data_IF_089248915411
#
_entry.id   IF_089248915411
#
_cell.length_a   1.000
_cell.length_b   1.000
_cell.length_c   1.000
_cell.angle_alpha   90.00
_cell.angle_beta   90.00
_cell.angle_gamma   90.00
#
_symmetry.space_group_name_H-M   'P 1'
#
loop_
_entity.id
_entity.type
_entity.pdbx_description
1 polymer ?
#
# COMPACT_ATOMS: atom_id res chain seq x y z
N UNK A 1 77.85 53.25 -64.44
CA UNK A 1 77.53 53.01 -62.60
C UNK A 1 77.69 51.68 -62.48
N UNK A 2 77.04 51.53 -60.68
CA UNK A 2 77.41 50.21 -60.79
C UNK A 2 75.80 49.97 -60.31
N UNK A 3 75.28 48.56 -60.52
CA UNK A 3 74.41 48.00 -59.94
C UNK A 3 74.11 46.86 -58.88
N UNK A 4 73.42 46.47 -58.45
CA UNK A 4 73.26 45.33 -56.98
C UNK A 4 71.96 45.37 -56.63
N UNK A 5 71.67 44.38 -56.47
CA UNK A 5 70.04 43.69 -55.76
C UNK A 5 70.20 44.19 -54.15
N UNK A 6 69.02 44.05 -53.23
CA UNK A 6 69.00 45.06 -52.17
C UNK A 6 67.66 44.11 -51.75
N UNK A 7 67.56 43.85 -50.31
CA UNK A 7 66.69 43.09 -49.54
C UNK A 7 66.42 41.90 -49.68
N UNK A 8 64.99 41.27 -50.05
CA UNK A 8 64.50 40.05 -49.83
C UNK A 8 64.76 39.41 -51.82
N UNK A 9 66.24 38.61 -51.25
CA UNK A 9 66.55 38.16 -52.83
C UNK A 9 66.93 36.54 -52.65
N UNK A 10 66.51 36.10 -53.96
CA UNK A 10 66.86 34.96 -54.46
C UNK A 10 68.27 34.83 -54.60
N UNK A 11 69.19 33.75 -53.67
CA UNK A 11 71.15 33.38 -53.71
C UNK A 11 71.26 34.75 -53.38
N UNK A 12 72.67 34.93 -53.43
CA UNK A 12 73.97 35.73 -53.27
C UNK A 12 73.99 37.41 -53.74
N UNK A 13 73.25 38.99 -53.63
CA UNK A 13 73.96 39.65 -54.56
C UNK A 13 75.09 39.96 -54.88
N UNK A 14 75.23 40.34 -56.20
CA UNK A 14 76.64 40.44 -56.37
C UNK A 14 77.06 41.81 -57.63
N UNK A 15 77.31 42.94 -56.80
CA UNK A 15 77.54 43.94 -57.29
C UNK A 15 78.26 44.05 -58.81
N UNK A 16 77.56 44.77 -60.06
CA UNK A 16 78.24 44.50 -61.38
C UNK A 16 78.62 45.63 -61.79
N UNK A 17 79.83 45.99 -62.72
CA UNK A 17 79.64 47.77 -63.22
C UNK A 17 78.45 47.24 -64.81
N UNK A 18 77.63 48.56 -64.78
CA UNK A 18 76.97 48.95 -65.60
C UNK A 18 77.74 50.29 -66.61
N UNK A 19 78.38 49.85 -68.11
CA UNK A 19 78.86 50.32 -68.56
C UNK A 19 77.67 50.61 -69.63
N UNK A 20 78.42 51.87 -70.69
CA UNK A 20 77.54 52.37 -71.45
C UNK A 20 76.96 51.75 -73.02
N UNK A 21 75.64 51.52 -72.91
CA UNK A 21 75.10 50.70 -73.50
C UNK A 21 74.99 49.72 -73.29
N UNK A 22 74.78 49.00 -72.28
CA UNK A 22 74.46 47.71 -71.40
C UNK A 22 73.08 47.81 -71.00
N UNK A 23 71.99 46.89 -71.20
CA UNK A 23 70.76 46.66 -70.76
C UNK A 23 70.38 46.39 -69.61
N UNK A 24 69.81 46.74 -68.40
CA UNK A 24 69.53 46.30 -67.29
C UNK A 24 68.28 46.12 -67.52
N UNK A 25 67.71 44.57 -67.00
CA UNK A 25 66.24 44.14 -67.08
C UNK A 25 65.27 43.71 -65.90
N UNK A 26 64.75 44.28 -65.67
CA UNK A 26 64.09 44.15 -64.15
C UNK A 26 63.20 42.76 -64.26
N UNK A 27 63.30 41.68 -63.75
CA UNK A 27 61.90 40.68 -64.14
C UNK A 27 61.83 40.43 -62.66
N UNK A 28 60.32 40.77 -63.02
CA UNK A 28 59.33 40.06 -61.80
C UNK A 28 58.81 38.45 -61.64
N UNK A 29 58.96 38.02 -60.43
CA UNK A 29 58.22 36.67 -60.73
C UNK A 29 56.67 36.96 -60.39
N UNK A 30 56.02 35.59 -60.71
CA UNK A 30 54.75 35.31 -61.40
C UNK A 30 53.87 36.00 -60.30
N UNK A 31 53.47 36.36 -59.16
CA UNK A 31 53.16 37.33 -58.49
C UNK A 31 53.27 38.67 -58.04
N UNK A 32 54.19 39.58 -58.63
CA UNK A 32 54.84 40.89 -59.32
C UNK A 32 54.60 40.89 -60.43
N UNK A 33 54.07 42.42 -60.38
CA UNK A 33 54.03 42.93 -61.84
C UNK A 33 54.88 43.94 -61.72
N UNK A 34 55.39 44.24 -62.43
CA UNK A 34 56.27 45.83 -62.89
C UNK A 34 55.67 46.68 -64.04
N UNK A 35 55.20 47.91 -63.24
CA UNK A 35 55.15 49.32 -64.35
C UNK A 35 56.26 50.01 -64.91
N UNK A 36 56.52 50.13 -65.62
CA UNK A 36 57.26 50.89 -66.51
C UNK A 36 56.63 51.86 -67.05
N UNK A 37 56.99 53.56 -66.67
CA UNK A 37 56.49 54.82 -66.75
C UNK A 37 57.79 55.79 -67.15
N UNK A 38 57.98 55.54 -68.57
CA UNK A 38 59.15 56.65 -69.20
C UNK A 38 58.56 58.32 -69.49
N UNK A 39 59.26 59.15 -69.11
CA UNK A 39 59.26 60.20 -69.28
C UNK A 39 60.52 61.40 -69.33
N UNK A 40 60.77 62.50 -70.42
CA UNK A 40 61.86 63.38 -70.79
C UNK A 40 62.58 63.66 -69.26
N UNK A 41 63.91 62.91 -69.12
CA UNK A 41 64.16 62.65 -67.84
C UNK A 41 64.31 61.99 -66.64
N UNK A 42 63.19 61.34 -66.91
CA UNK A 42 62.87 60.67 -65.41
C UNK A 42 62.20 59.36 -66.02
N UNK A 43 62.24 57.81 -65.25
CA UNK A 43 62.69 56.78 -65.57
C UNK A 43 61.81 56.65 -63.94
N UNK A 44 60.47 55.78 -63.81
CA UNK A 44 59.63 55.10 -62.94
C UNK A 44 59.34 53.85 -62.95
N UNK A 45 59.38 53.44 -62.17
CA UNK A 45 58.70 51.59 -62.14
C UNK A 45 58.15 51.42 -60.66
N UNK A 46 56.99 50.84 -60.92
CA UNK A 46 56.26 50.40 -59.67
C UNK A 46 56.04 49.03 -59.93
N UNK A 47 56.53 48.24 -58.82
CA UNK A 47 55.85 47.04 -57.89
C UNK A 47 54.74 46.88 -58.05
N UNK A 48 54.16 45.89 -58.05
CA UNK A 48 52.77 45.82 -57.07
C UNK A 48 52.42 44.62 -57.24
N UNK A 49 51.70 43.54 -55.95
CA UNK A 49 51.51 42.73 -55.80
C UNK A 49 49.84 42.28 -57.56
N UNK A 50 50.11 41.06 -57.23
CA UNK A 50 48.85 40.57 -58.68
C UNK A 50 47.84 40.60 -57.71
N UNK A 51 46.81 40.74 -57.98
CA UNK A 51 44.74 40.82 -57.32
C UNK A 51 45.24 38.80 -57.20
N UNK A 52 45.21 37.96 -58.19
CA UNK A 52 45.25 36.91 -57.83
C UNK A 52 46.60 35.96 -57.55
N UNK A 53 46.90 35.88 -56.65
CA UNK A 53 48.31 35.39 -56.46
C UNK A 53 48.22 33.56 -56.20
N UNK A 54 49.11 33.50 -57.18
CA UNK A 54 49.22 31.31 -57.65
C UNK A 54 50.51 31.37 -57.23
N UNK A 55 50.39 29.90 -56.98
CA UNK A 55 51.56 28.79 -56.63
C UNK A 55 52.47 29.06 -55.28
N UNK A 56 51.75 29.63 -54.27
CA UNK A 56 51.86 30.02 -52.85
C UNK A 56 51.71 28.59 -52.21
N UNK A 57 52.91 28.62 -52.09
CA UNK A 57 52.93 26.99 -51.19
C UNK A 57 52.15 27.29 -49.20
N UNK A 58 52.32 28.26 -49.16
CA UNK A 58 51.84 28.91 -47.48
C UNK A 58 52.19 30.38 -47.48
N UNK A 59 50.84 31.06 -46.53
CA UNK A 59 50.43 31.97 -45.86
C UNK A 59 51.06 32.21 -44.30
N UNK A 60 51.82 32.29 -43.81
CA UNK A 60 51.28 33.11 -42.53
C UNK A 60 50.79 34.02 -42.07
N UNK A 61 49.73 33.61 -41.07
CA UNK A 61 48.93 35.10 -40.31
C UNK A 61 48.47 34.73 -39.24
N UNK A 62 48.41 35.94 -38.66
CA UNK A 62 48.06 35.95 -36.48
C UNK A 62 45.97 35.66 -36.78
N UNK A 63 45.76 35.89 -37.86
CA UNK A 63 44.00 36.23 -38.04
C UNK A 63 43.43 36.01 -39.41
N UNK A 64 42.28 35.29 -39.77
CA UNK A 64 41.97 35.48 -41.11
C UNK A 64 40.35 36.15 -40.14
N UNK A 65 39.80 36.99 -41.56
CA UNK A 65 39.04 37.76 -41.47
C UNK A 65 37.87 38.12 -42.25
N UNK A 66 36.96 37.27 -42.49
CA UNK A 66 36.23 37.66 -43.30
C UNK A 66 35.24 38.76 -42.97
N UNK A 67 35.43 39.71 -43.39
CA UNK A 67 34.30 40.65 -43.15
C UNK A 67 32.86 40.83 -43.62
N UNK A 68 31.76 41.03 -42.27
CA UNK A 68 30.26 41.05 -42.76
C UNK A 68 30.21 41.91 -43.96
N UNK A 69 29.18 41.32 -44.77
CA UNK A 69 29.11 41.94 -46.27
C UNK A 69 28.14 43.27 -46.26
N UNK A 70 28.14 44.00 -44.40
CA UNK A 70 27.60 44.93 -44.80
C UNK A 70 28.11 45.94 -43.15
N UNK A 71 28.43 46.93 -43.03
CA UNK A 71 28.80 47.52 -41.55
C UNK A 71 28.10 47.16 -40.38
N UNK A 72 28.30 46.70 -39.32
CA UNK A 72 27.85 46.50 -38.40
C UNK A 72 27.46 44.55 -38.25
N UNK A 73 27.63 44.05 -38.99
CA UNK A 73 27.42 42.72 -39.44
C UNK A 73 28.60 41.84 -38.91
N UNK A 74 28.61 40.58 -38.33
CA UNK A 74 29.61 40.21 -37.44
C UNK A 74 30.67 39.51 -38.48
N UNK A 75 32.06 39.59 -38.17
CA UNK A 75 32.87 38.64 -38.84
C UNK A 75 32.68 37.34 -38.84
N UNK A 76 33.38 36.97 -39.66
CA UNK A 76 34.17 35.62 -39.54
C UNK A 76 35.55 35.27 -39.66
N UNK A 77 35.86 34.75 -38.20
CA UNK A 77 36.95 35.17 -37.97
C UNK A 77 37.74 33.35 -37.09
N UNK A 78 38.98 32.94 -37.94
CA UNK A 78 40.06 32.40 -37.67
C UNK A 78 41.02 33.19 -37.09
N UNK A 79 41.49 32.23 -35.64
CA UNK A 79 42.96 32.79 -34.84
C UNK A 79 42.82 31.67 -34.00
N UNK A 80 43.99 32.15 -32.98
CA UNK A 80 44.62 31.18 -31.96
C UNK A 80 43.09 31.03 -31.10
N UNK A 81 42.51 31.41 -30.67
CA UNK A 81 41.53 30.78 -29.67
C UNK A 81 40.27 30.04 -30.11
N UNK A 82 40.12 29.72 -32.01
CA UNK A 82 39.72 29.01 -32.51
C UNK A 82 38.81 29.58 -33.75
N UNK A 83 37.35 29.28 -33.94
CA UNK A 83 36.78 29.86 -35.11
C UNK A 83 35.71 30.51 -34.56
N UNK A 84 35.19 31.59 -35.07
CA UNK A 84 33.99 32.49 -34.65
C UNK A 84 33.16 32.21 -35.75
N UNK A 85 32.12 31.96 -35.84
CA UNK A 85 30.75 32.09 -37.45
C UNK A 85 30.07 33.07 -37.62
N UNK A 86 30.36 34.63 -36.76
CA UNK A 86 29.78 35.90 -37.06
C UNK A 86 28.41 36.24 -36.94
N UNK A 87 27.95 35.29 -35.87
CA UNK A 87 26.40 34.99 -36.09
C UNK A 87 25.94 34.53 -36.97
N UNK A 88 26.42 33.35 -37.76
CA UNK A 88 25.85 32.60 -39.06
C UNK A 88 25.89 31.03 -39.49
N UNK A 89 25.12 30.77 -39.47
CA UNK A 89 24.65 29.25 -39.96
C UNK A 89 25.63 28.51 -40.31
N UNK A 90 26.15 27.50 -39.75
CA UNK A 90 27.66 26.47 -40.56
C UNK A 90 26.79 25.51 -41.05
N UNK A 91 26.62 26.04 -42.69
CA UNK A 91 25.86 24.54 -43.08
C UNK A 91 26.86 23.60 -43.79
N UNK A 92 26.12 22.30 -44.06
CA UNK A 92 27.15 20.91 -44.39
C UNK A 92 27.84 20.74 -43.73
N UNK A 93 27.02 20.73 -42.11
CA UNK A 93 28.03 19.99 -40.96
C UNK A 93 27.68 18.83 -41.26
N UNK A 94 28.41 17.49 -41.64
CA UNK A 94 28.72 16.02 -42.14
C UNK A 94 27.64 15.76 -40.24
N UNK A 95 27.36 14.29 -39.83
CA UNK A 95 26.75 13.66 -38.72
C UNK A 95 28.04 13.59 -38.32
N UNK A 96 27.95 14.12 -36.65
CA UNK A 96 29.25 13.59 -35.92
C UNK A 96 29.31 12.57 -35.64
N UNK A 97 30.94 11.52 -35.26
CA UNK A 97 31.37 10.49 -35.18
C UNK A 97 32.29 9.84 -33.92
N UNK A 98 33.09 10.93 -34.04
CA UNK A 98 34.12 11.25 -32.65
C UNK A 98 33.76 12.20 -31.62
N UNK A 99 34.07 12.08 -30.54
CA UNK A 99 33.69 12.63 -29.72
C UNK A 99 33.74 14.19 -29.71
N UNK A 100 34.98 14.89 -30.24
CA UNK A 100 35.16 16.23 -30.62
C UNK A 100 34.56 16.44 -31.88
N UNK A 101 33.50 15.98 -32.58
CA UNK A 101 32.95 16.05 -33.90
C UNK A 101 31.34 17.08 -33.63
N UNK A 102 31.06 18.04 -34.34
CA UNK A 102 30.37 19.19 -33.98
C UNK A 102 29.17 18.00 -34.87
N UNK A 103 27.88 18.32 -33.83
CA UNK A 103 26.68 17.84 -34.12
C UNK A 103 26.01 18.82 -34.68
N UNK A 104 25.03 17.99 -35.83
CA UNK A 104 24.22 18.83 -36.72
C UNK A 104 23.00 18.54 -35.92
N UNK A 105 21.89 18.88 -36.68
CA UNK A 105 20.66 19.77 -36.20
C UNK A 105 19.38 17.91 -36.32
N UNK A 106 20.33 17.23 -37.26
CA UNK A 106 19.43 15.83 -37.84
C UNK A 106 19.53 14.68 -36.30
N UNK A 107 20.97 15.08 -35.32
CA UNK A 107 21.05 14.37 -34.74
C UNK A 107 20.46 14.75 -33.28
N UNK A 108 20.18 16.23 -33.22
CA UNK A 108 19.20 16.38 -32.00
C UNK A 108 17.69 16.14 -32.24
N UNK A 109 17.19 16.36 -33.38
CA UNK A 109 16.25 15.95 -33.60
C UNK A 109 15.82 14.75 -33.38
N UNK A 110 16.84 13.41 -33.95
CA UNK A 110 16.41 12.21 -33.32
C UNK A 110 16.41 11.98 -32.12
N UNK A 111 16.97 11.99 -31.20
CA UNK A 111 17.44 12.35 -29.43
C UNK A 111 15.55 13.16 -29.45
N UNK A 112 15.15 13.93 -29.73
CA UNK A 112 13.95 14.96 -29.82
C UNK A 112 12.80 13.73 -30.08
N UNK A 113 12.98 13.32 -30.97
CA UNK A 113 11.75 12.43 -31.48
C UNK A 113 12.06 10.65 -31.27
N UNK A 114 12.73 10.53 -30.05
CA UNK A 114 12.86 9.28 -29.61
C UNK A 114 11.68 9.38 -28.64
N UNK A 115 10.92 8.02 -28.13
CA UNK A 115 9.48 7.81 -27.91
C UNK A 115 10.04 6.76 -26.45
N UNK A 116 8.88 7.49 -25.42
CA UNK A 116 8.97 6.28 -24.57
C UNK A 116 7.48 5.27 -23.60
N UNK A 117 7.43 4.63 -23.94
CA UNK A 117 5.91 3.96 -23.02
C UNK A 117 6.40 3.36 -21.79
N UNK A 118 5.56 3.10 -21.20
CA UNK A 118 5.38 2.54 -20.03
C UNK A 118 4.47 1.08 -20.26
N UNK A 119 4.87 0.25 -19.90
CA UNK A 119 4.01 -1.35 -19.82
C UNK A 119 3.40 -1.12 -18.28
N UNK A 120 2.19 -2.23 -18.22
CA UNK A 120 1.28 -2.57 -16.95
C UNK A 120 1.54 -4.07 -16.82
N UNK A 121 0.98 -4.42 -16.17
CA UNK A 121 0.23 -5.96 -15.66
C UNK A 121 -0.84 -6.46 -17.13
N UNK A 122 -0.57 -7.56 -17.44
CA UNK A 122 -2.09 -7.99 -18.46
C UNK A 122 -1.01 -7.39 -19.92
N UNK A 123 -0.09 -7.22 -19.70
CA UNK A 123 0.88 -6.55 -21.26
C UNK A 123 0.18 -5.18 -21.99
N UNK A 124 -0.50 -4.86 -20.79
CA UNK A 124 -1.09 -3.08 -20.95
C UNK A 124 0.26 -2.44 -21.44
N UNK A 125 -0.08 -1.27 -21.87
CA UNK A 125 1.08 0.08 -22.41
C UNK A 125 0.46 1.07 -22.51
N UNK A 126 0.61 2.34 -21.85
CA UNK A 126 0.86 3.48 -22.41
C UNK A 126 0.62 4.35 -23.91
N UNK A 127 0.04 4.57 -24.08
CA UNK A 127 0.36 5.65 -25.26
C UNK A 127 1.89 6.15 -25.11
N UNK A 128 2.27 5.97 -26.46
CA UNK A 128 3.74 6.49 -26.77
C UNK A 128 3.79 8.05 -26.38
N UNK A 129 5.12 8.72 -25.92
CA UNK A 129 5.18 9.43 -25.69
C UNK A 129 6.40 10.22 -26.22
N UNK A 130 6.73 11.46 -26.88
CA UNK A 130 8.06 11.87 -27.59
C UNK A 130 9.11 12.68 -26.33
N UNK A 131 10.35 12.66 -26.79
CA UNK A 131 10.79 13.24 -26.11
C UNK A 131 10.45 14.91 -25.67
N UNK A 132 11.09 15.57 -27.16
CA UNK A 132 10.54 16.58 -27.24
C UNK A 132 8.93 17.48 -26.59
N UNK A 133 8.04 16.39 -26.40
CA UNK A 133 6.39 16.38 -26.18
C UNK A 133 6.08 17.93 -25.09
N UNK A 134 5.60 19.04 -26.28
CA UNK A 134 5.00 20.64 -25.74
C UNK A 134 4.14 20.17 -24.41
N UNK A 135 4.76 20.88 -23.29
CA UNK A 135 4.30 20.78 -21.93
C UNK A 135 5.18 19.52 -21.24
N UNK A 136 6.02 18.89 -21.62
CA UNK A 136 6.48 17.95 -20.55
C UNK A 136 6.09 16.24 -20.95
N UNK A 137 6.87 15.58 -20.39
CA UNK A 137 6.15 14.11 -20.87
C UNK A 137 5.52 13.86 -19.05
N UNK A 138 4.17 13.10 -19.10
CA UNK A 138 3.24 12.99 -17.38
C UNK A 138 2.74 12.01 -17.79
N UNK A 139 3.01 11.48 -16.56
CA UNK A 139 2.43 9.98 -16.25
C UNK A 139 2.29 9.67 -15.12
N UNK A 140 0.56 9.20 -15.14
CA UNK A 140 0.10 9.50 -14.34
C UNK A 140 -0.10 8.01 -13.62
N UNK A 141 0.43 7.23 -11.95
CA UNK A 141 0.31 6.00 -11.97
C UNK A 141 -0.96 6.24 -10.94
N UNK A 142 -2.09 5.54 -11.07
CA UNK A 142 -3.12 5.30 -11.07
C UNK A 142 -3.61 4.06 -9.54
N UNK A 143 -3.89 4.34 -8.70
CA UNK A 143 -4.31 3.69 -8.01
C UNK A 143 -5.52 3.28 -8.01
N UNK A 144 -6.33 1.98 -8.26
CA UNK A 144 -7.70 1.14 -8.31
C UNK A 144 -7.66 -0.18 -7.16
N UNK A 145 -8.90 -0.85 -6.72
CA UNK A 145 -9.40 -1.59 -6.36
C UNK A 145 -8.27 -1.40 -4.77
N UNK A 146 -8.63 -0.59 -3.94
CA UNK A 146 -8.59 -0.09 -2.44
C UNK A 146 -6.45 -0.06 -2.86
N UNK A 147 -6.11 0.91 -3.89
CA UNK A 147 -5.13 1.28 -3.65
C UNK A 147 -4.89 3.02 -4.39
N UNK A 148 -4.03 3.76 -3.47
CA UNK A 148 -4.29 4.93 -3.74
C UNK A 148 -2.56 5.10 -4.07
N UNK A 149 -2.25 6.25 -4.74
CA UNK A 149 -1.33 6.85 -4.76
C UNK A 149 -1.05 8.41 -5.37
N UNK A 150 0.13 8.98 -4.51
CA UNK A 150 0.35 10.30 -4.06
C UNK A 150 1.84 10.50 -4.77
N UNK A 151 2.05 11.92 -5.57
CA UNK A 151 2.73 11.98 -5.87
C UNK A 151 3.52 13.51 -5.63
N UNK A 152 4.80 13.70 -4.82
CA UNK A 152 5.41 14.74 -3.95
C UNK A 152 6.93 14.64 -3.73
N UNK A 153 7.62 15.91 -3.97
CA UNK A 153 8.82 15.91 -3.68
C UNK A 153 10.06 14.83 -4.51
N UNK A 154 9.44 14.92 -5.23
CA UNK A 154 9.70 13.72 -6.34
C UNK A 154 9.85 12.52 -6.25
N UNK A 155 8.99 11.76 -5.49
CA UNK A 155 8.46 10.09 -5.03
C UNK A 155 6.92 10.49 -5.57
N UNK A 156 6.88 9.26 -6.03
CA UNK A 156 5.31 8.97 -5.94
C UNK A 156 4.85 7.46 -5.14
N UNK A 157 4.22 7.63 -4.09
CA UNK A 157 4.11 6.80 -3.31
C UNK A 157 2.68 6.28 -3.59
N UNK A 158 2.99 4.88 -3.39
CA UNK A 158 2.00 3.68 -3.70
C UNK A 158 1.16 3.33 -2.28
N UNK A 159 0.06 3.42 -2.05
CA UNK A 159 -0.27 2.76 -0.61
C UNK A 159 -1.41 1.83 -0.58
N UNK A 160 -1.80 1.00 0.42
CA UNK A 160 -2.64 0.35 0.52
C UNK A 160 -4.21 1.30 0.96
N UNK A 161 -5.49 1.14 0.41
CA UNK A 161 -6.38 1.95 1.25
C UNK A 161 -7.26 1.13 1.92
N UNK A 162 -6.88 0.53 3.06
CA UNK A 162 -7.66 -0.66 4.10
C UNK A 162 -9.41 -0.37 3.97
N UNK A 163 -9.68 0.86 4.12
CA UNK A 163 -11.15 1.44 4.03
C UNK A 163 -11.59 0.70 2.77
N UNK A 164 -11.13 1.35 1.54
CA UNK A 164 -12.16 0.60 0.64
C UNK A 164 -11.54 -1.39 0.14
N UNK A 165 -10.21 -1.52 0.33
CA UNK A 165 -10.08 -2.99 1.10
C UNK A 165 -11.02 -3.20 1.77
N UNK A 166 -11.53 -3.16 2.87
CA UNK A 166 -12.17 -3.63 3.62
C UNK A 166 -14.15 -3.60 3.99
N UNK A 167 -13.96 -2.44 3.11
CA UNK A 167 -15.41 -2.54 2.64
C UNK A 167 -16.03 -3.77 1.10
N UNK A 168 -14.89 -3.63 0.03
CA UNK A 168 -14.80 -4.33 -0.50
C UNK A 168 -14.77 -5.94 -0.54
N UNK A 169 -14.03 -6.47 0.48
CA UNK A 169 -13.35 -7.41 0.68
C UNK A 169 -14.59 -8.23 1.67
N UNK A 170 -14.68 -9.52 1.15
CA UNK A 170 -15.65 -10.49 1.98
C UNK A 170 -15.77 -11.28 2.31
N UNK A 171 -15.74 -12.10 3.74
CA UNK A 171 -15.59 -13.11 4.82
C UNK A 171 -16.84 -13.83 3.85
N UNK A 172 -16.90 -14.65 3.66
CA UNK A 172 -18.15 -15.83 3.29
C UNK A 172 -17.82 -17.01 4.60
N UNK A 173 -19.24 -17.32 5.00
CA UNK A 173 -19.15 -17.85 5.93
C UNK A 173 -20.52 -18.92 6.29
N UNK A 174 -21.39 -20.00 7.16
CA UNK A 174 -22.12 -20.83 6.62
C UNK A 174 -22.41 -20.56 8.65
N UNK A 175 -24.11 -21.33 8.63
CA UNK A 175 -24.22 -22.26 9.62
C UNK A 175 -24.21 -23.76 9.23
N UNK A 176 -23.69 -24.49 10.40
CA UNK A 176 -24.03 -26.18 10.13
C UNK A 176 -23.74 -26.21 8.49
N UNK A 177 -22.72 -25.54 7.68
CA UNK A 177 -22.55 -26.14 5.91
C UNK A 177 -24.32 -25.67 5.18
N UNK A 178 -24.91 -24.92 5.74
CA UNK A 178 -25.91 -24.25 4.96
C UNK A 178 -25.49 -23.78 3.66
N UNK A 179 -26.15 -24.06 2.44
CA UNK A 179 -26.06 -22.89 1.39
C UNK A 179 -27.05 -22.48 1.24
N UNK A 180 -27.14 -21.09 0.31
CA UNK A 180 -25.77 -20.63 -0.12
C UNK A 180 -25.06 -20.12 1.21
N UNK A 181 -23.49 -19.39 0.74
CA UNK A 181 -22.93 -18.96 1.76
C UNK A 181 -23.72 -17.78 2.05
N UNK A 182 -23.17 -17.18 3.24
CA UNK A 182 -23.69 -15.65 3.75
C UNK A 182 -22.29 -15.27 3.28
N UNK A 183 -22.76 -13.58 3.63
CA UNK A 183 -21.66 -13.05 3.35
C UNK A 183 -21.12 -11.34 4.38
N UNK A 184 -20.23 -10.83 4.71
CA UNK A 184 -20.08 -9.85 5.36
C UNK A 184 -18.65 -9.15 4.45
N UNK A 185 -18.87 -7.55 5.16
CA UNK A 185 -17.41 -7.16 4.69
C UNK A 185 -16.55 -7.58 5.71
N UNK A 186 -15.19 -7.29 5.13
CA UNK A 186 -13.74 -6.99 6.04
C UNK A 186 -14.19 -5.74 7.11
N UNK A 187 -14.89 -4.80 6.94
CA UNK A 187 -15.26 -3.13 7.54
C UNK A 187 -15.91 -3.68 8.77
N UNK A 188 -17.06 -4.60 8.13
CA UNK A 188 -18.16 -5.17 9.21
C UNK A 188 -18.07 -6.10 10.21
N UNK A 189 -16.94 -7.02 9.43
CA UNK A 189 -16.97 -8.58 10.51
C UNK A 189 -18.21 -9.00 10.69
N UNK A 190 -17.79 -9.69 11.85
CA UNK A 190 -18.82 -10.83 12.11
C UNK A 190 -19.66 -10.70 13.44
N UNK A 191 -21.05 -10.44 13.52
CA UNK A 191 -21.44 -9.93 14.70
C UNK A 191 -22.36 -11.52 15.86
N UNK A 192 -21.21 -11.69 16.34
CA UNK A 192 -21.89 -12.75 17.75
C UNK A 192 -22.42 -12.28 18.69
N UNK A 193 -24.23 -12.43 18.31
CA UNK A 193 -25.08 -12.24 19.35
C UNK A 193 -25.32 -13.27 20.67
N UNK A 194 -25.92 -12.90 21.33
CA UNK A 194 -26.71 -13.34 22.23
C UNK A 194 -27.67 -14.65 21.98
N UNK A 195 -27.79 -15.86 22.25
CA UNK A 195 -29.05 -17.02 21.97
C UNK A 195 -30.08 -17.04 23.01
N UNK A 196 -31.15 -17.83 22.53
CA UNK A 196 -31.74 -17.54 24.10
C UNK A 196 -31.32 -18.44 25.31
N UNK A 197 -30.79 -18.53 26.02
CA UNK A 197 -30.04 -19.23 27.12
C UNK A 197 -28.13 -19.04 27.03
N UNK A 198 -27.95 -18.46 25.67
CA UNK A 198 -26.03 -18.17 25.95
C UNK A 198 -25.89 -17.05 25.87
N UNK A 199 -24.81 -15.96 26.25
CA UNK A 199 -24.67 -15.20 26.67
C UNK A 199 -23.17 -14.79 25.22
N UNK A 200 -23.12 -14.07 24.46
CA UNK A 200 -21.91 -14.06 23.72
C UNK A 200 -20.75 -13.17 24.03
N UNK A 201 -19.64 -13.31 24.02
CA UNK A 201 -18.44 -12.40 24.44
C UNK A 201 -17.19 -12.48 23.30
N UNK A 202 -16.65 -11.81 23.02
CA UNK A 202 -15.70 -11.48 22.55
C UNK A 202 -13.92 -10.24 22.98
N UNK A 203 -13.14 -11.04 23.84
CA UNK A 203 -12.08 -10.68 23.77
C UNK A 203 -11.29 -9.73 22.66
N UNK A 204 -10.11 -9.25 23.67
CA UNK A 204 -9.31 -8.09 22.33
C UNK A 204 -8.55 -9.02 21.51
N UNK A 205 -8.28 -10.34 21.75
CA UNK A 205 -7.78 -10.74 21.03
C UNK A 205 -8.12 -11.84 20.00
N UNK A 206 -10.09 -11.28 20.03
CA UNK A 206 -10.59 -12.33 19.52
C UNK A 206 -11.01 -13.20 19.45
N UNK A 207 -11.26 -13.90 20.47
CA UNK A 207 -11.53 -14.99 20.61
C UNK A 207 -13.38 -15.20 21.75
N UNK A 208 -14.37 -15.74 20.80
CA UNK A 208 -15.16 -15.41 21.04
C UNK A 208 -15.72 -17.09 22.09
N UNK A 209 -16.33 -16.89 23.17
CA UNK A 209 -16.87 -17.47 24.08
C UNK A 209 -18.36 -17.12 24.32
N UNK A 210 -19.36 -18.58 23.94
CA UNK A 210 -20.56 -18.27 24.77
C UNK A 210 -20.59 -19.24 25.86
N UNK A 211 -21.06 -18.32 27.19
CA UNK A 211 -21.76 -19.08 28.43
C UNK A 211 -23.08 -19.16 28.37
N UNK A 212 -23.41 -20.13 29.13
CA UNK A 212 -25.07 -20.28 29.44
C UNK A 212 -25.54 -19.63 30.85
N UNK A 213 -26.63 -19.01 30.52
CA UNK A 213 -27.35 -18.39 31.35
C UNK A 213 -28.39 -19.19 32.16
N UNK A 214 -28.06 -19.57 33.26
CA UNK A 214 -28.82 -20.38 34.06
C UNK A 214 -29.95 -19.63 35.23
N UNK A 215 -30.47 -20.37 35.22
CA UNK A 215 -31.90 -20.32 36.35
C UNK A 215 -31.92 -20.88 37.43
N UNK A 216 -31.94 -21.13 38.60
CA UNK A 216 -32.67 -21.48 39.86
C UNK A 216 -34.35 -21.80 39.74
N UNK A 217 -34.10 -22.82 40.14
CA UNK A 217 -35.37 -23.51 40.94
C UNK A 217 -35.85 -23.80 42.73
N UNK A 218 -36.42 -22.25 43.23
CA UNK A 218 -36.52 -22.36 44.42
C UNK A 218 -37.08 -23.59 44.96
N UNK A 219 -37.12 -23.99 45.88
CA UNK A 219 -38.79 -24.81 46.97
C UNK A 219 -38.61 -24.00 48.07
N UNK A 220 -39.97 -23.86 48.24
CA UNK A 220 -40.92 -23.17 49.41
C UNK A 220 -41.72 -24.49 50.03
N UNK A 221 -41.39 -24.50 51.45
CA UNK A 221 -42.31 -25.61 52.47
C UNK A 221 -42.24 -27.11 51.88
N UNK A 222 -41.05 -27.45 50.92
CA UNK A 222 -41.50 -28.90 50.20
C UNK A 222 -41.67 -29.10 48.84
N UNK A 223 -42.06 -27.88 48.49
CA UNK A 223 -42.73 -28.01 46.95
C UNK A 223 -41.67 -26.99 46.05
N UNK A 224 -41.20 -27.88 44.86
CA UNK A 224 -40.57 -26.37 43.73
C UNK A 224 -41.52 -25.59 43.56
N UNK A 225 -40.81 -24.42 43.08
CA UNK A 225 -41.50 -22.92 42.41
C UNK A 225 -41.50 -23.70 40.83
N UNK A 226 -42.61 -23.12 40.06
CA UNK A 226 -42.05 -23.38 38.39
C UNK A 226 -42.06 -21.67 38.03
N UNK A 227 -40.71 -21.49 37.56
CA UNK A 227 -40.32 -20.37 36.90
C UNK A 227 -41.11 -19.70 36.55
N UNK A 228 -41.42 -18.32 36.01
CA UNK A 228 -42.27 -17.68 35.40
C UNK A 228 -41.66 -17.62 33.61
N UNK A 229 -40.54 -18.26 33.13
CA UNK A 229 -39.52 -17.84 32.50
C UNK A 229 -39.26 -19.12 32.16
N UNK A 230 -38.91 -19.89 30.75
CA UNK A 230 -38.11 -20.80 30.62
C UNK A 230 -36.15 -20.59 31.13
N UNK A 231 -35.60 -21.66 31.27
CA UNK A 231 -34.07 -21.59 31.77
C UNK A 231 -33.75 -22.62 31.70
N UNK A 232 -32.01 -22.58 31.55
CA UNK A 232 -31.46 -23.92 31.95
C UNK A 232 -31.12 -23.90 33.21
N UNK A 233 -30.76 -24.83 33.74
CA UNK A 233 -30.23 -25.44 35.30
C UNK A 233 -29.63 -26.29 35.33
N UNK A 234 -28.38 -26.34 36.02
CA UNK A 234 -27.10 -26.86 36.15
C UNK A 234 -27.79 -28.04 37.25
N UNK A 235 -27.01 -29.21 37.25
CA UNK A 235 -27.12 -30.66 38.02
C UNK A 235 -27.16 -29.97 39.84
N UNK A 236 -26.25 -29.06 39.87
CA UNK A 236 -26.11 -28.79 41.33
C UNK A 236 -27.62 -28.10 42.08
N UNK A 237 -27.94 -27.20 40.93
CA UNK A 237 -29.43 -26.43 41.36
C UNK A 237 -30.53 -28.03 41.42
N UNK A 238 -30.50 -28.92 40.15
CA UNK A 238 -31.12 -30.41 40.68
C UNK A 238 -31.02 -30.37 41.95
N UNK A 239 -29.62 -30.88 42.29
CA UNK A 239 -29.78 -31.66 43.44
C UNK A 239 -30.19 -31.02 44.97
N UNK A 240 -29.81 -29.56 44.49
CA UNK A 240 -30.47 -28.70 45.58
C UNK A 240 -32.05 -28.28 45.84
N UNK A 241 -33.28 -28.66 44.78
CA UNK A 241 -33.96 -28.77 44.53
C UNK A 241 -34.22 -30.31 45.04
N UNK A 242 -33.93 -31.08 44.52
CA UNK A 242 -34.10 -32.64 45.01
C UNK A 242 -34.29 -32.99 46.79
N UNK A 243 -33.24 -32.46 46.94
CA UNK A 243 -32.52 -32.44 48.54
C UNK A 243 -33.65 -31.59 49.57
N UNK A 244 -34.68 -30.92 48.24
CA UNK A 244 -35.58 -29.89 49.81
C UNK A 244 -36.80 -30.28 49.05
N UNK A 245 -37.09 -31.52 48.25
CA UNK A 245 -38.86 -31.35 47.86
C UNK A 245 -38.79 -32.16 49.08
N UNK A 246 -40.15 -32.31 49.86
CA UNK A 246 -40.95 -33.09 50.49
C UNK A 246 -42.59 -32.77 50.88
N UNK A 247 -42.80 -33.17 52.22
CA UNK A 247 -44.73 -33.28 52.06
C UNK A 247 -44.31 -33.03 53.27
N UNK A 248 -45.33 -32.37 53.52
CA UNK A 248 -45.85 -31.78 55.42
C UNK A 248 -46.60 -32.93 56.21
N UNK A 249 -46.17 -33.13 57.09
CA UNK A 249 -46.75 -34.43 58.33
C UNK A 249 -47.72 -33.71 59.48
N UNK A 250 -48.26 -33.96 59.83
CA UNK A 250 -49.02 -33.49 60.85
C UNK A 250 -49.57 -34.70 61.74
N UNK A 251 -49.71 -34.71 62.89
CA UNK A 251 -50.79 -35.60 63.43
C UNK A 251 -51.95 -35.22 64.20
N UNK A 252 -53.32 -35.44 64.07
CA UNK A 252 -54.43 -35.26 64.00
C UNK A 252 -55.48 -36.08 65.06
N UNK A 253 -56.53 -35.41 65.03
CA UNK A 253 -57.13 -36.24 66.22
C UNK A 253 -56.70 -36.43 67.86
N UNK A 254 -57.14 -37.47 68.63
CA UNK A 254 -56.78 -37.21 70.30
C UNK A 254 -55.50 -37.63 70.36
N UNK A 255 -54.36 -36.56 70.03
CA UNK A 255 -52.98 -36.14 70.12
C UNK A 255 -52.54 -36.24 71.75
N UNK A 256 -51.48 -36.45 72.04
CA UNK A 256 -51.11 -36.02 73.38
C UNK A 256 -50.25 -35.27 73.30
N UNK A 257 -50.08 -33.89 73.61
CA UNK A 257 -49.42 -32.67 73.25
C UNK A 257 -49.94 -31.69 71.98
N UNK A 258 -49.09 -30.57 72.16
CA UNK A 258 -49.34 -29.98 70.61
C UNK A 258 -49.03 -30.30 69.62
N UNK A 259 -49.38 -31.06 68.49
CA UNK A 259 -49.03 -31.49 67.30
C UNK A 259 -48.53 -30.25 66.45
N UNK A 260 -47.36 -30.41 66.01
CA UNK A 260 -46.08 -29.40 65.23
C UNK A 260 -46.29 -29.99 63.78
N UNK A 261 -46.22 -29.33 62.37
CA UNK A 261 -46.41 -29.66 61.10
C UNK A 261 -44.96 -29.89 60.47
N UNK A 262 -44.40 -30.76 60.40
CA UNK A 262 -42.96 -30.67 60.09
C UNK A 262 -42.83 -31.22 58.52
N UNK A 263 -41.46 -30.90 57.66
CA UNK A 263 -41.64 -31.22 56.32
C UNK A 263 -40.71 -32.30 56.81
N UNK A 264 -41.05 -33.53 55.61
CA UNK A 264 -40.55 -34.71 55.40
C UNK A 264 -40.13 -34.58 54.33
N UNK A 265 -39.07 -34.57 54.07
CA UNK A 265 -37.62 -33.88 52.56
C UNK A 265 -37.18 -35.76 52.44
N UNK A 266 -37.25 -35.46 50.99
CA UNK A 266 -36.38 -36.83 49.87
C UNK A 266 -34.87 -37.13 51.44
N UNK A 267 -35.01 -38.58 51.42
CA UNK A 267 -34.37 -39.42 52.37
C UNK A 267 -34.77 -38.86 53.80
N UNK A 268 -35.60 -38.55 54.73
CA UNK A 268 -36.19 -38.54 55.76
C UNK A 268 -36.77 -39.80 56.05
N UNK A 269 -36.59 -40.14 57.18
CA UNK A 269 -37.26 -41.35 58.01
C UNK A 269 -38.34 -40.58 58.44
N UNK A 270 -39.57 -41.51 58.03
CA UNK A 270 -40.90 -41.46 59.40
C UNK A 270 -41.15 -42.75 59.85
N UNK A 271 -41.28 -42.51 61.27
CA UNK A 271 -41.12 -43.66 62.33
C UNK A 271 -42.55 -43.87 62.38
N UNK A 272 -43.69 -44.59 62.50
CA UNK A 272 -44.42 -44.92 63.17
C UNK A 272 -44.72 -46.23 64.07
N UNK A 273 -45.17 -45.04 65.26
CA UNK A 273 -44.95 -45.89 66.87
C UNK A 273 -46.57 -46.32 67.20
N UNK A 274 -46.39 -47.51 67.70
CA UNK A 274 -48.06 -47.78 68.30
C UNK A 274 -47.44 -47.92 69.90
N UNK A 275 -48.43 -47.14 70.55
CA UNK A 275 -48.52 -47.03 72.29
C UNK A 275 -48.96 -48.81 72.51
N UNK A 276 -48.76 -49.21 73.78
CA UNK A 276 -48.85 -49.98 74.47
C UNK A 276 -49.85 -51.22 74.45
N UNK A 277 -50.99 -50.56 74.42
CA UNK A 277 -52.33 -51.13 74.12
C UNK A 277 -53.36 -51.41 72.37
N UNK A 278 -51.84 -50.90 71.70
CA UNK A 278 -51.94 -50.23 70.12
C UNK A 278 -50.97 -51.46 69.20
N UNK A 279 -51.87 -52.06 68.27
CA UNK A 279 -50.61 -52.47 67.27
C UNK A 279 -50.75 -52.01 66.02
N UNK A 280 -49.39 -51.23 65.16
CA UNK A 280 -49.57 -51.05 63.92
C UNK A 280 -48.86 -52.31 63.10
N UNK A 281 -49.73 -52.66 61.64
CA UNK A 281 -49.71 -53.14 61.14
C UNK A 281 -48.92 -52.66 59.67
N UNK A 282 -47.96 -52.91 58.87
CA UNK A 282 -47.43 -52.41 57.84
C UNK A 282 -47.52 -53.21 57.31
N UNK A 283 -47.94 -52.64 55.61
CA UNK A 283 -48.37 -53.52 54.36
C UNK A 283 -48.33 -52.79 53.44
N UNK A 284 -46.65 -53.48 52.93
CA UNK A 284 -46.06 -53.06 51.53
C UNK A 284 -46.73 -53.71 50.22
N UNK A 285 -47.06 -52.56 49.49
CA UNK A 285 -47.16 -53.29 47.50
C UNK A 285 -46.41 -51.93 47.08
N UNK A 286 -46.72 -51.98 45.66
CA UNK A 286 -45.77 -50.91 44.96
C UNK A 286 -46.55 -49.89 44.77
N UNK A 287 -46.02 -48.86 45.12
CA UNK A 287 -46.35 -47.88 44.88
C UNK A 287 -47.42 -47.02 45.85
N UNK A 288 -48.10 -47.99 46.72
CA UNK A 288 -48.70 -48.09 47.72
C UNK A 288 -48.42 -48.44 49.20
N UNK A 289 -47.93 -47.26 50.41
CA UNK A 289 -48.25 -47.87 51.48
C UNK A 289 -48.98 -47.70 52.83
N UNK A 290 -48.85 -49.06 53.77
CA UNK A 290 -50.33 -49.21 54.11
C UNK A 290 -49.78 -49.31 55.80
N UNK A 291 -50.73 -48.52 56.59
CA UNK A 291 -50.55 -48.63 58.26
C UNK A 291 -51.62 -48.61 58.74
N UNK A 292 -52.10 -49.84 59.28
CA UNK A 292 -53.38 -50.20 59.82
C UNK A 292 -52.79 -50.29 61.57
N UNK A 293 -53.56 -49.73 62.44
CA UNK A 293 -53.93 -49.44 63.84
C UNK A 293 -54.79 -50.27 64.48
N UNK A 294 -54.50 -51.22 65.00
CA UNK A 294 -55.39 -52.07 65.98
C UNK A 294 -55.21 -52.03 67.72
N UNK A 295 -56.84 -51.91 68.26
CA UNK A 295 -56.83 -51.79 69.39
C UNK A 295 -56.27 -53.66 69.75
N UNK A 296 -55.92 -53.62 70.66
CA UNK A 296 -54.98 -54.74 70.89
C UNK A 296 -56.41 -55.77 71.86
N UNK A 297 -56.46 -56.98 71.75
CA UNK A 297 -57.48 -58.36 72.65
C UNK A 297 -57.57 -57.96 73.78
N UNK A 298 -56.48 -57.71 74.62
CA UNK A 298 -56.66 -57.71 76.04
C UNK A 298 -55.46 -55.92 75.97
N UNK A 299 -55.92 -55.46 76.87
CA UNK A 299 -55.65 -54.01 76.92
C UNK A 299 -55.32 -54.57 79.08
N UNK A 300 -53.74 -53.80 78.78
CA UNK A 300 -52.79 -53.74 80.29
C UNK A 300 -52.99 -52.37 80.86
N UNK A 301 -52.34 -52.24 82.00
CA UNK A 301 -52.16 -50.90 82.91
C UNK A 301 -53.24 -49.59 82.37
N UNK A 302 -55.14 -50.04 81.97
CA UNK A 302 -55.63 -48.60 82.46
C UNK A 302 -55.75 -47.89 83.24
N UNK A 303 -56.17 -46.96 83.58
CA UNK A 303 -56.89 -46.69 84.77
C UNK A 303 -58.37 -46.53 84.99
N UNK A 304 -59.30 -46.80 83.85
CA UNK A 304 -60.45 -46.85 83.87
C UNK A 304 -60.66 -47.39 82.35
N UNK A 305 -61.55 -47.80 82.36
CA UNK A 305 -62.98 -47.97 81.12
C UNK A 305 -64.19 -48.49 81.48
N UNK A 306 -64.98 -47.65 80.59
CA UNK A 306 -66.29 -47.29 80.27
C UNK A 306 -67.32 -48.30 78.84
N UNK A 307 -67.64 -49.53 79.48
CA UNK A 307 -68.31 -49.94 78.78
C UNK A 307 -70.07 -49.35 78.29
N UNK A 308 -70.53 -49.02 77.48
CA UNK A 308 -71.86 -48.43 77.22
C UNK A 308 -72.92 -50.10 76.64
N UNK A 309 -73.39 -50.45 77.49
CA UNK A 309 -74.49 -51.40 76.63
C UNK A 309 -75.44 -50.82 75.72
N UNK A 310 -75.57 -51.52 74.42
CA UNK A 310 -76.50 -50.37 73.47
C UNK A 310 -77.59 -50.61 74.33
N UNK A 311 -78.58 -49.39 74.07
CA UNK A 311 -80.39 -49.59 73.94
C UNK A 311 -80.81 -50.38 73.20
#
# INVERSE_FOLDING_TARGET
WKANAGGNVDGTPTSTLVKSGDEVVFKAGDNITVKQDLSAGKQEYTYKLNKDLVGLDSVTTKKITIPGATAGTNDVVIDKDGISAGNKVIKNVAQGINPTDAVNVSQLTKLGTNTIQLGGDNSTVTATQQLDKTGGIKFDIVGANGITTEAKNGTVTVKVDSATIGANSKISYTANGAAPKKEVTLADGLNFQDGKFTKASVDTAGKVKYDTVTQGITVTAGKATVPTTDGLTTAKDIANVVNNLGWKANAGGNVDGTPTSTLVKSGDEVVFKAGDNITVKQDLSAGKQEYTYKLNKQLKDLTSAEFKTAA
#
